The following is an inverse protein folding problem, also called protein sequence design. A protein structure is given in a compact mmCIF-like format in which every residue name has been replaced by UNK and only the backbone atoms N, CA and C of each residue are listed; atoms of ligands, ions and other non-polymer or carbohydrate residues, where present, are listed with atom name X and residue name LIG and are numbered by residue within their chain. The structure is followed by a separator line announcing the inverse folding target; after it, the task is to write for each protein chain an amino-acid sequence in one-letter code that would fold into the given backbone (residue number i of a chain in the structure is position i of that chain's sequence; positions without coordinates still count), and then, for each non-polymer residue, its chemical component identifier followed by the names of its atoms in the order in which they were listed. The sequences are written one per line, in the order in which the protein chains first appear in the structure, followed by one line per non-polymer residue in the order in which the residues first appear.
data_IF_434359546329
#
_entry.id   IF_434359546329
#
_cell.length_a   1.000
_cell.length_b   1.000
_cell.length_c   1.000
_cell.angle_alpha   90.00
_cell.angle_beta   90.00
_cell.angle_gamma   90.00
#
_symmetry.space_group_name_H-M   'P 1'
#
loop_
_entity.id
_entity.type
_entity.pdbx_description
1 polymer ?
#
# COMPACT_ATOMS: atom_id res chain seq x y z
N UNK A 1 -30.22 27.66 -34.66
CA UNK A 1 -29.88 27.93 -33.35
C UNK A 1 -29.55 26.20 -33.08
N UNK A 2 -28.75 25.37 -33.41
CA UNK A 2 -28.27 24.20 -33.51
C UNK A 2 -26.80 23.65 -33.28
N UNK A 3 -25.82 24.56 -33.85
CA UNK A 3 -24.38 24.36 -34.22
C UNK A 3 -24.09 24.18 -32.97
N UNK A 4 -24.27 25.43 -32.06
CA UNK A 4 -23.50 26.35 -30.65
C UNK A 4 -23.80 25.14 -29.47
N UNK A 5 -25.21 24.37 -29.31
CA UNK A 5 -25.33 23.56 -28.04
C UNK A 5 -24.49 22.07 -28.47
N UNK A 6 -24.38 21.94 -29.88
CA UNK A 6 -23.88 20.64 -29.86
C UNK A 6 -22.19 20.99 -29.76
N UNK A 7 -21.58 21.84 -30.30
CA UNK A 7 -20.05 22.06 -30.14
C UNK A 7 -19.60 22.38 -28.33
N UNK A 8 -20.67 23.10 -28.01
CA UNK A 8 -20.83 22.76 -25.74
C UNK A 8 -20.77 21.92 -25.63
N UNK A 9 -21.53 20.69 -25.81
CA UNK A 9 -22.14 19.06 -25.93
C UNK A 9 -20.51 18.94 -25.70
N UNK A 10 -20.01 18.40 -27.18
CA UNK A 10 -18.05 17.90 -27.18
C UNK A 10 -17.19 18.62 -26.66
N UNK A 11 -16.92 20.00 -26.20
CA UNK A 11 -16.57 20.50 -25.39
C UNK A 11 -15.78 19.88 -23.82
N UNK A 12 -17.81 19.74 -23.37
CA UNK A 12 -18.00 19.04 -22.03
C UNK A 12 -17.60 17.77 -22.07
N UNK A 13 -17.70 17.11 -23.11
CA UNK A 13 -17.15 15.67 -23.26
C UNK A 13 -15.65 15.18 -23.35
N UNK A 14 -14.93 15.77 -23.84
CA UNK A 14 -13.86 15.68 -24.05
C UNK A 14 -13.38 16.50 -22.24
N UNK A 15 -13.70 17.43 -22.16
CA UNK A 15 -13.39 17.75 -20.64
C UNK A 15 -13.44 16.58 -19.91
N UNK A 16 -14.69 15.71 -19.70
CA UNK A 16 -15.17 14.80 -18.91
C UNK A 16 -13.19 13.53 -19.04
N UNK A 17 -13.00 13.26 -20.42
CA UNK A 17 -12.52 12.22 -21.09
C UNK A 17 -11.25 12.55 -20.62
N UNK A 18 -10.78 13.70 -20.34
CA UNK A 18 -9.49 14.73 -20.20
C UNK A 18 -9.28 14.50 -18.47
N UNK A 19 -10.16 14.11 -17.55
CA UNK A 19 -10.15 14.27 -16.31
C UNK A 19 -10.36 12.76 -16.12
N UNK A 20 -11.05 11.99 -16.64
CA UNK A 20 -10.71 10.46 -16.70
C UNK A 20 -8.96 9.99 -17.01
N UNK A 21 -8.62 10.58 -17.85
CA UNK A 21 -7.82 9.84 -18.28
C UNK A 21 -5.89 10.92 -17.65
N UNK A 22 -6.42 11.55 -16.59
CA UNK A 22 -5.44 12.44 -16.06
C UNK A 22 -5.93 11.49 -14.35
N UNK A 23 -6.76 11.55 -14.11
CA UNK A 23 -6.95 10.09 -12.78
C UNK A 23 -6.35 8.59 -12.86
N UNK A 24 -6.43 8.42 -14.05
CA UNK A 24 -5.96 7.05 -14.18
C UNK A 24 -4.16 7.31 -14.43
N UNK A 25 -3.83 8.24 -15.02
CA UNK A 25 -2.35 8.83 -15.08
C UNK A 25 -1.79 8.92 -13.64
N UNK A 26 -2.48 9.88 -12.89
CA UNK A 26 -2.22 10.06 -11.77
C UNK A 26 -1.72 8.72 -10.63
N UNK A 27 -2.68 7.86 -11.37
CA UNK A 27 -3.14 6.49 -10.21
C UNK A 27 -1.89 5.83 -10.84
N UNK A 28 -1.28 6.04 -11.80
CA UNK A 28 -0.51 4.62 -12.11
C UNK A 28 1.11 5.22 -11.66
N UNK A 29 1.16 6.59 -11.82
CA UNK A 29 2.26 7.15 -11.17
C UNK A 29 2.78 6.93 -10.19
N UNK A 30 1.26 6.74 -8.71
CA UNK A 30 1.33 6.37 -7.45
C UNK A 30 1.64 5.04 -7.26
N UNK A 31 1.22 3.90 -8.15
CA UNK A 31 1.58 2.92 -7.56
C UNK A 31 3.36 2.18 -8.49
N UNK A 32 3.79 2.84 -8.97
CA UNK A 32 5.40 2.64 -9.77
C UNK A 32 5.93 3.43 -8.17
N UNK A 33 5.88 3.61 -7.40
CA UNK A 33 6.78 4.07 -6.12
C UNK A 33 7.12 2.83 -5.31
N UNK A 34 8.17 2.67 -5.85
CA UNK A 34 9.07 1.72 -5.18
C UNK A 34 9.17 1.73 -3.83
N UNK A 35 8.66 0.99 -2.93
CA UNK A 35 8.29 1.37 -1.60
C UNK A 35 9.95 1.71 -0.69
N UNK A 36 10.02 2.41 -0.10
CA UNK A 36 11.87 2.37 -0.03
C UNK A 36 12.12 1.41 1.36
N UNK A 37 13.30 0.56 0.83
CA UNK A 37 13.98 0.07 2.40
C UNK A 37 13.99 0.65 3.06
N UNK A 38 13.55 0.16 4.47
CA UNK A 38 13.57 0.55 5.65
C UNK A 38 14.41 0.41 7.03
N UNK A 39 15.14 -1.05 6.34
CA UNK A 39 15.50 -1.64 6.97
C UNK A 39 15.45 -3.39 6.87
N UNK A 40 15.84 -4.36 7.59
CA UNK A 40 15.68 -5.92 7.55
C UNK A 40 14.73 -6.09 9.06
N UNK A 41 13.98 -7.12 8.22
CA UNK A 41 12.90 -7.50 8.96
C UNK A 41 13.72 -8.74 10.47
N UNK A 42 12.77 -8.03 11.14
CA UNK A 42 13.22 -8.64 12.74
C UNK A 42 12.83 -10.16 12.79
N UNK A 43 11.74 -10.97 12.01
CA UNK A 43 12.04 -11.93 12.23
C UNK A 43 12.89 -13.02 11.26
N UNK A 44 12.81 -12.74 9.96
CA UNK A 44 13.55 -13.36 8.45
C UNK A 44 14.73 -12.84 8.12
N UNK A 45 15.13 -11.49 8.99
CA UNK A 45 16.14 -10.30 7.98
C UNK A 45 15.94 -9.92 6.62
N UNK A 46 14.62 -10.33 6.08
CA UNK A 46 14.68 -9.82 4.80
C UNK A 46 14.64 -8.64 5.06
N UNK A 47 14.63 -7.49 3.48
CA UNK A 47 14.47 -6.36 3.70
C UNK A 47 12.62 -5.98 4.00
N UNK A 48 12.91 -4.95 4.95
CA UNK A 48 11.58 -4.44 5.10
C UNK A 48 10.99 -2.91 4.54
N UNK A 49 10.20 -2.83 4.15
CA UNK A 49 9.71 -1.70 3.56
C UNK A 49 8.80 -0.18 4.08
N UNK A 50 9.13 0.62 3.86
CA UNK A 50 8.29 1.71 4.48
C UNK A 50 8.27 1.73 5.70
N UNK A 51 9.48 1.95 6.77
CA UNK A 51 9.36 2.21 7.69
C UNK A 51 8.83 0.72 8.70
N UNK A 52 8.43 -0.05 8.25
CA UNK A 52 7.96 -1.52 8.53
C UNK A 52 8.93 -2.39 9.45
N UNK A 53 8.94 -2.80 10.57
CA UNK A 53 9.65 -3.43 11.31
C UNK A 53 9.75 -5.40 10.63
N UNK A 54 8.44 -5.63 10.13
CA UNK A 54 9.00 -6.92 9.80
C UNK A 54 8.52 -6.75 7.88
N UNK A 55 8.49 -7.98 6.70
CA UNK A 55 9.02 -7.50 6.15
C UNK A 55 7.35 -7.99 5.12
N UNK A 56 6.33 -8.72 5.81
CA UNK A 56 5.27 -9.17 5.55
C UNK A 56 4.38 -9.20 7.37
N UNK A 57 3.33 -9.63 6.77
CA UNK A 57 1.88 -9.77 7.98
C UNK A 57 2.42 -10.82 8.16
N UNK A 58 2.75 -12.52 7.20
CA UNK A 58 2.67 -13.78 8.18
C UNK A 58 4.37 -13.50 9.06
N UNK A 59 5.92 -12.83 8.39
CA UNK A 59 6.63 -12.53 9.45
C UNK A 59 6.20 -11.97 11.17
N UNK A 60 4.91 -10.56 10.78
CA UNK A 60 4.87 -10.11 12.25
C UNK A 60 3.94 -11.15 13.12
N UNK A 61 2.88 -12.12 12.60
CA UNK A 61 1.97 -13.13 12.77
C UNK A 61 2.72 -13.91 13.87
N UNK A 62 3.69 -14.56 12.71
CA UNK A 62 4.70 -15.37 13.58
C UNK A 62 5.77 -15.50 14.49
N UNK A 63 6.34 -13.83 14.71
CA UNK A 63 6.95 -12.78 15.42
C UNK A 63 6.22 -13.47 16.88
N UNK A 64 4.43 -12.83 16.39
CA UNK A 64 3.91 -12.66 17.82
C UNK A 64 3.35 -13.73 18.39
N UNK A 65 3.22 -14.90 17.41
CA UNK A 65 3.22 -16.37 18.28
C UNK A 65 3.90 -16.78 18.94
N UNK A 66 5.34 -16.75 18.33
CA UNK A 66 6.52 -17.26 18.95
C UNK A 66 6.79 -16.37 20.38
N UNK A 67 6.52 -15.09 20.67
CA UNK A 67 6.88 -14.52 21.56
C UNK A 67 5.23 -14.79 22.73
N UNK A 68 3.97 -14.87 22.11
CA UNK A 68 2.90 -15.17 23.16
C UNK A 68 3.80 -16.73 24.08
N UNK A 69 4.04 -17.86 22.87
CA UNK A 69 4.44 -18.90 23.29
C UNK A 69 5.73 -18.97 24.62
N UNK A 70 5.97 -17.93 24.12
CA UNK A 70 8.02 -17.50 25.04
C UNK A 70 7.30 -17.06 26.15
N UNK A 71 6.36 -16.30 26.36
CA UNK A 71 5.69 -15.78 27.73
C UNK A 71 4.70 -16.57 28.38
N UNK A 72 4.29 -17.51 27.68
CA UNK A 72 3.45 -18.35 28.98
C UNK A 72 4.64 -19.89 29.22
N UNK A 73 5.57 -20.34 28.64
CA UNK A 73 6.59 -21.02 28.90
C UNK A 73 7.32 -20.23 30.27
N UNK A 74 7.50 -18.96 30.28
CA UNK A 74 8.38 -18.30 30.87
C UNK A 74 7.81 -18.30 32.43
N UNK A 75 6.05 -18.08 32.34
CA UNK A 75 5.35 -17.59 33.19
C UNK A 75 5.01 -19.63 34.23
N UNK A 76 5.15 -20.35 33.17
CA UNK A 76 5.02 -21.85 33.67
C UNK A 76 6.80 -22.48 34.51
N UNK A 77 7.74 -21.57 33.75
CA UNK A 77 9.18 -22.43 34.29
C UNK A 77 9.73 -21.74 35.52
N UNK A 78 8.88 -20.20 35.90
CA UNK A 78 8.49 -19.26 37.23
C UNK A 78 8.46 -19.70 37.98
N UNK A 79 7.62 -20.74 38.53
CA UNK A 79 6.92 -21.63 39.12
C UNK A 79 8.00 -23.20 39.65
#
# INVERSE_FOLDING_TARGET
MSDKIDQASAVSELMRCNAIAAHYANAKLSKDKTPLPSGECRWCSAVAVNDAVFCCEECAKDWQGHNATKQKAQRIAGR
#
